data_IF_497494070824
#
_entry.id   IF_497494070824
#
_cell.length_a   1.000
_cell.length_b   1.000
_cell.length_c   1.000
_cell.angle_alpha   90.00
_cell.angle_beta   90.00
_cell.angle_gamma   90.00
#
_symmetry.space_group_name_H-M   'P 1'
#
loop_
_entity.id
_entity.type
_entity.pdbx_description
1 polymer ?
#
# COMPACT_ATOMS: atom_id res chain seq x y z
N UNK A 1 -2.18 -42.19 1.65
CA UNK A 1 -1.28 -41.63 0.78
C UNK A 1 -2.22 -40.53 0.16
N UNK A 2 -2.06 -39.56 0.84
CA UNK A 2 -2.71 -38.24 0.49
C UNK A 2 -2.01 -37.20 -0.02
N UNK A 3 -0.93 -37.34 -0.92
CA UNK A 3 0.03 -36.46 -1.93
C UNK A 3 -0.35 -36.78 -3.33
N UNK A 4 -1.50 -36.10 -3.50
CA UNK A 4 -2.05 -35.24 -5.14
C UNK A 4 -1.55 -34.18 -5.45
N UNK A 5 -1.39 -33.89 -6.69
CA UNK A 5 -1.07 -32.94 -7.30
C UNK A 5 -1.65 -31.31 -6.72
N UNK A 6 -3.18 -31.42 -6.61
CA UNK A 6 -4.12 -30.61 -5.84
C UNK A 6 -3.61 -29.99 -4.61
N UNK A 7 -3.26 -30.83 -3.70
CA UNK A 7 -2.20 -30.45 -2.33
C UNK A 7 -1.05 -29.78 -2.41
N UNK A 8 -0.19 -29.90 -3.05
CA UNK A 8 0.61 -28.89 -3.68
C UNK A 8 -0.02 -27.47 -3.83
N UNK A 9 -0.60 -27.93 -4.97
CA UNK A 9 -1.15 -26.11 -5.44
C UNK A 9 -1.94 -25.63 -4.64
N UNK A 10 -2.92 -26.29 -3.47
CA UNK A 10 -3.48 -25.59 -2.53
C UNK A 10 -2.10 -24.90 -1.44
N UNK A 11 -1.21 -25.93 -1.21
CA UNK A 11 -0.47 -25.03 -0.15
C UNK A 11 0.60 -23.98 -1.10
N UNK A 12 0.71 -24.33 -2.03
CA UNK A 12 1.41 -22.70 -2.79
C UNK A 12 0.32 -21.65 -3.24
N UNK A 13 -0.76 -21.77 -2.90
CA UNK A 13 -1.89 -20.84 -3.20
C UNK A 13 -1.86 -20.23 -1.58
N UNK A 14 -1.95 -21.30 -0.79
CA UNK A 14 -2.26 -20.57 0.72
C UNK A 14 -0.91 -19.93 0.89
N UNK A 15 0.79 -20.12 0.59
CA UNK A 15 1.82 -19.33 0.99
C UNK A 15 1.55 -17.79 0.35
N UNK A 16 1.09 -17.78 -0.34
CA UNK A 16 0.85 -16.55 -1.56
C UNK A 16 -0.38 -15.99 -1.34
N UNK A 17 -1.53 -15.90 -0.63
CA UNK A 17 -1.99 -15.70 -0.41
C UNK A 17 -2.28 -13.92 0.22
N UNK A 18 -1.10 -14.33 1.48
CA UNK A 18 -0.84 -12.80 1.89
C UNK A 18 -0.01 -12.00 1.30
N UNK A 19 0.76 -12.38 0.35
CA UNK A 19 1.43 -11.55 -0.69
C UNK A 19 0.62 -11.09 -1.64
N UNK A 20 -0.39 -11.73 -2.48
CA UNK A 20 -0.85 -11.16 -3.01
C UNK A 20 -2.71 -10.60 -2.34
N UNK A 21 -2.01 -10.60 -1.31
CA UNK A 21 -3.31 -9.24 -0.37
C UNK A 21 -4.55 -10.04 -0.23
N UNK A 22 -5.03 -11.12 -0.41
CA UNK A 22 -6.34 -11.73 -0.60
C UNK A 22 -6.61 -12.13 1.09
N UNK A 23 -5.75 -12.19 2.09
CA UNK A 23 -5.93 -12.60 3.44
C UNK A 23 -5.40 -11.65 4.37
N UNK A 24 -6.24 -11.36 5.13
CA UNK A 24 -5.92 -10.62 6.35
C UNK A 24 -4.59 -10.98 6.96
N UNK A 25 -3.33 -9.76 7.48
CA UNK A 25 -2.13 -10.34 8.13
C UNK A 25 -1.70 -10.08 9.30
N UNK A 26 -1.13 -10.51 10.25
CA UNK A 26 -0.99 -10.09 11.69
C UNK A 26 0.60 -9.72 11.81
N UNK A 27 1.34 -9.10 12.30
CA UNK A 27 2.80 -9.10 12.69
C UNK A 27 2.61 -7.64 13.46
N UNK A 28 4.13 -7.77 13.54
CA UNK A 28 5.34 -6.31 14.01
C UNK A 28 5.50 -5.74 12.75
N UNK A 29 5.47 -4.23 12.68
CA UNK A 29 5.82 -3.46 12.14
C UNK A 29 6.10 -1.99 12.21
N UNK A 30 5.41 -1.22 10.85
CA UNK A 30 5.73 0.53 11.06
C UNK A 30 4.57 1.16 10.81
N UNK A 31 3.91 2.21 11.90
CA UNK A 31 2.61 3.29 11.36
C UNK A 31 3.47 4.49 11.02
N UNK A 32 3.54 5.15 9.83
CA UNK A 32 4.03 6.03 9.18
C UNK A 32 2.79 7.36 8.90
N UNK A 33 2.33 8.12 9.85
CA UNK A 33 1.35 9.05 9.87
C UNK A 33 1.31 10.30 8.85
N UNK A 34 1.04 10.82 7.78
CA UNK A 34 1.19 12.24 7.30
C UNK A 34 0.21 12.96 7.47
N UNK A 35 0.51 14.54 7.55
CA UNK A 35 -0.88 15.47 7.36
C UNK A 35 0.08 16.75 7.03
N UNK A 36 -0.66 17.05 6.16
CA UNK A 36 -0.55 18.52 5.71
C UNK A 36 0.12 19.42 6.87
N UNK A 37 1.14 20.68 5.98
CA UNK A 37 1.49 21.49 7.10
C UNK A 37 0.45 22.13 7.57
N UNK A 38 0.02 22.76 8.85
CA UNK A 38 -0.23 23.67 9.86
C UNK A 38 -0.70 24.96 9.08
N UNK A 39 -1.65 24.99 8.61
CA UNK A 39 -1.78 26.53 7.51
C UNK A 39 -1.98 26.48 5.99
N UNK A 40 -1.69 25.21 5.73
CA UNK A 40 -1.84 25.25 4.12
C UNK A 40 -3.18 25.15 3.48
N UNK A 41 -3.38 25.93 3.04
CA UNK A 41 -4.70 26.28 3.17
C UNK A 41 -5.86 24.92 2.16
N UNK A 42 -7.42 24.91 2.57
CA UNK A 42 -7.95 23.79 1.73
C UNK A 42 -8.21 24.06 0.03
N UNK A 43 -7.78 25.35 -0.48
CA UNK A 43 -8.81 26.02 -1.58
C UNK A 43 -7.98 26.09 -2.45
N UNK A 44 -6.91 25.52 -2.92
CA UNK A 44 -5.74 25.59 -4.39
C UNK A 44 -6.77 23.70 -4.75
N UNK A 45 -7.16 23.99 -6.06
CA UNK A 45 -7.76 22.73 -6.59
C UNK A 45 -6.73 22.69 -7.71
N UNK A 46 -5.84 21.57 -7.72
CA UNK A 46 -4.65 21.51 -9.15
C UNK A 46 -3.24 21.56 -8.59
N UNK A 47 -3.26 20.50 -7.68
CA UNK A 47 -1.78 20.49 -6.96
C UNK A 47 -0.64 19.90 -7.88
N UNK A 48 -0.13 20.72 -8.85
CA UNK A 48 0.99 20.15 -9.67
C UNK A 48 2.01 19.41 -8.73
N UNK A 49 3.14 19.07 -9.84
CA UNK A 49 4.55 18.79 -9.48
C UNK A 49 4.86 19.33 -8.12
N UNK A 50 5.68 19.40 -7.32
CA UNK A 50 6.47 20.59 -6.58
C UNK A 50 6.85 21.66 -7.44
N UNK A 51 6.80 22.47 -7.42
CA UNK A 51 7.91 23.62 -7.94
C UNK A 51 8.12 24.42 -6.89
N UNK A 52 9.22 24.83 -7.05
CA UNK A 52 9.76 25.89 -6.25
C UNK A 52 8.96 27.00 -5.20
N UNK A 53 8.23 27.59 -5.63
CA UNK A 53 7.57 28.58 -5.27
C UNK A 53 5.85 28.23 -5.34
N UNK A 54 5.09 27.13 -4.71
CA UNK A 54 3.56 27.03 -5.14
C UNK A 54 3.23 26.54 -3.84
N UNK A 55 1.83 27.44 -3.26
CA UNK A 55 1.26 26.91 -2.12
C UNK A 55 0.70 25.17 -1.49
N UNK A 56 0.82 24.56 -2.37
CA UNK A 56 0.94 23.30 -2.62
C UNK A 56 1.96 22.54 -1.33
N UNK A 57 3.67 23.25 -0.96
CA UNK A 57 4.32 23.12 -0.96
C UNK A 57 4.46 22.09 0.56
N UNK A 58 3.34 22.80 1.56
CA UNK A 58 2.58 21.96 2.56
C UNK A 58 1.94 20.87 2.67
N UNK A 59 1.83 20.22 1.63
CA UNK A 59 0.43 19.22 1.54
C UNK A 59 1.36 18.28 0.97
N UNK A 60 0.20 16.90 1.44
CA UNK A 60 0.82 15.49 1.43
C UNK A 60 0.81 15.09 -0.04
N UNK A 61 1.17 14.88 -0.88
CA UNK A 61 0.47 14.86 -2.40
C UNK A 61 0.91 12.81 -2.36
N UNK A 62 0.21 12.33 -3.60
CA UNK A 62 0.03 11.08 -3.66
C UNK A 62 1.58 10.76 -4.27
N UNK A 63 2.55 11.38 -4.97
CA UNK A 63 3.88 11.14 -4.99
C UNK A 63 4.70 11.18 -3.47
N UNK A 64 4.03 11.56 -2.77
CA UNK A 64 5.13 11.13 -1.16
C UNK A 64 4.58 9.66 -0.67
N UNK A 65 3.22 9.31 -0.65
CA UNK A 65 2.72 8.58 -0.33
C UNK A 65 3.86 6.88 -1.18
N UNK A 66 3.56 7.07 -2.62
CA UNK A 66 4.05 6.16 -3.43
C UNK A 66 5.84 6.26 -3.36
N UNK A 67 6.93 7.35 -2.71
CA UNK A 67 7.82 7.13 -2.47
C UNK A 67 7.50 6.37 -1.02
N UNK A 68 7.07 6.63 -0.04
CA UNK A 68 7.15 5.74 1.35
C UNK A 68 6.98 4.18 1.02
N UNK A 69 6.18 4.25 0.40
CA UNK A 69 5.03 3.00 -0.09
C UNK A 69 6.54 2.20 -0.69
N UNK A 70 6.70 2.00 -1.81
CA UNK A 70 7.78 1.93 -2.11
C UNK A 70 9.08 1.93 -2.09
N UNK A 71 9.61 2.57 -0.35
CA UNK A 71 10.73 1.89 0.24
C UNK A 71 10.09 1.11 1.34
N UNK A 72 9.29 1.18 1.63
CA UNK A 72 8.77 -0.04 2.60
C UNK A 72 9.10 -1.57 1.87
N UNK A 73 8.29 -1.65 1.01
CA UNK A 73 8.58 -2.97 0.34
C UNK A 73 10.33 -2.94 -0.07
N UNK A 74 10.83 -2.14 -0.31
CA UNK A 74 12.20 -2.25 -0.29
C UNK A 74 13.08 -2.91 0.71
N UNK A 75 12.25 -1.80 2.17
CA UNK A 75 12.85 -2.25 3.46
C UNK A 75 12.28 -4.12 3.88
N UNK A 76 11.64 -4.38 2.61
CA UNK A 76 11.54 -5.66 3.47
C UNK A 76 10.10 -5.97 3.79
N UNK A 77 8.39 -5.34 3.51
CA UNK A 77 7.53 -4.66 4.19
C UNK A 77 7.01 -6.52 3.53
N UNK A 78 6.14 -7.32 4.53
CA UNK A 78 5.96 -7.86 4.00
C UNK A 78 3.91 -7.68 3.66
N UNK A 79 3.21 -6.82 3.98
CA UNK A 79 2.30 -6.03 3.86
C UNK A 79 2.21 -5.01 4.33
N UNK A 80 1.48 -3.65 3.15
CA UNK A 80 1.25 -2.48 3.51
C UNK A 80 -0.66 -2.60 3.36
N UNK A 81 -0.40 -1.15 4.12
CA UNK A 81 -1.86 -0.53 3.48
C UNK A 81 -1.79 0.48 3.79
N UNK A 82 -3.16 1.65 3.22
CA UNK A 82 -2.87 3.39 3.12
C UNK A 82 -4.02 3.26 4.12
N UNK A 83 -4.64 4.30 4.69
CA UNK A 83 -6.09 4.26 5.73
C UNK A 83 -6.79 3.10 5.58
N UNK A 84 -5.77 2.01 5.87
CA UNK A 84 -6.42 0.57 6.03
C UNK A 84 -7.07 -0.10 4.70
N UNK A 85 -6.53 0.50 3.87
CA UNK A 85 -6.52 0.02 2.41
C UNK A 85 -5.64 -1.08 1.78
N UNK A 86 -5.94 -2.61 2.26
CA UNK A 86 -4.32 -3.18 1.70
C UNK A 86 -3.79 -2.98 0.14
N UNK A 87 -2.49 -2.53 0.07
CA UNK A 87 -2.00 -2.54 -1.33
C UNK A 87 -1.69 -4.08 -1.58
N UNK A 88 -1.91 -4.27 -2.80
CA UNK A 88 -1.15 -5.39 -3.95
C UNK A 88 -0.38 -4.73 -4.85
N UNK A 89 0.07 -6.11 -5.92
CA UNK A 89 0.28 -5.70 -7.20
C UNK A 89 -0.11 -4.71 -8.33
N UNK A 90 -1.49 -4.64 -7.97
CA UNK A 90 -2.43 -4.18 -8.60
C UNK A 90 -2.76 -2.63 -8.10
N UNK A 91 -2.18 -2.40 -7.47
CA UNK A 91 -2.97 -1.22 -5.99
C UNK A 91 -2.31 0.18 -6.95
N UNK A 92 -2.87 1.02 -7.67
CA UNK A 92 -2.48 2.12 -7.04
C UNK A 92 -2.61 3.76 -6.73
N UNK A 93 -1.81 4.21 -5.94
CA UNK A 93 -1.67 5.40 -5.28
C UNK A 93 -1.51 6.94 -6.64
N UNK A 94 -2.94 7.44 -6.62
CA UNK A 94 -3.13 8.18 -7.59
C UNK A 94 -3.65 9.66 -7.28
N UNK A 95 -3.37 10.96 -7.73
CA UNK A 95 -4.17 12.12 -7.69
C UNK A 95 -5.40 12.26 -8.44
N UNK A 96 -6.45 12.65 -7.69
CA UNK A 96 -7.70 12.65 -8.56
C UNK A 96 -8.41 13.87 -8.10
N UNK A 97 -8.27 15.05 -8.86
CA UNK A 97 -8.79 16.33 -8.36
C UNK A 97 -7.55 16.98 -7.31
N UNK A 98 -8.55 17.45 -5.90
CA UNK A 98 -8.25 17.58 -5.07
C UNK A 98 -7.57 16.47 -3.92
N UNK A 99 -7.97 15.08 -4.53
CA UNK A 99 -7.59 14.27 -3.60
C UNK A 99 -7.14 12.89 -3.84
N UNK A 100 -6.08 12.76 -2.84
CA UNK A 100 -5.47 11.17 -3.42
C UNK A 100 -6.32 10.41 -3.31
N UNK A 101 -6.28 9.41 -4.32
CA UNK A 101 -6.86 8.18 -4.34
C UNK A 101 -5.70 6.93 -4.08
N UNK A 102 -6.47 5.81 -3.39
CA UNK A 102 -5.97 4.56 -3.51
C UNK A 102 -7.29 3.54 -3.73
N UNK A 103 -6.95 2.51 -5.07
CA UNK A 103 -7.73 1.95 -5.96
C UNK A 103 -9.10 2.28 -5.87
N UNK A 104 -9.50 3.35 -6.69
CA UNK A 104 -10.34 4.38 -7.03
C UNK A 104 -11.02 4.76 -5.71
N UNK A 105 -10.21 4.64 -4.14
CA UNK A 105 -11.04 4.80 -2.95
C UNK A 105 -10.37 6.23 -2.65
N UNK A 106 -11.19 7.41 -2.35
CA UNK A 106 -10.37 8.80 -1.94
C UNK A 106 -9.96 8.41 -0.59
N UNK A 107 -9.18 9.03 0.02
CA UNK A 107 -8.05 9.03 1.31
C UNK A 107 -8.42 10.30 1.66
N UNK A 108 -9.26 10.12 3.03
CA UNK A 108 -9.01 11.36 4.07
C UNK A 108 -7.41 11.61 4.79
N UNK A 109 -7.75 13.15 5.36
CA UNK A 109 -6.46 13.11 6.19
C UNK A 109 -6.52 12.78 7.77
N UNK A 110 -5.73 12.37 8.66
CA UNK A 110 -3.91 12.23 7.97
C UNK A 110 -4.01 10.91 7.14
N UNK A 111 -2.90 11.03 6.42
CA UNK A 111 -2.50 9.86 5.35
C UNK A 111 -1.81 8.65 6.67
N UNK A 112 -2.35 7.47 7.05
CA UNK A 112 -1.79 6.45 7.38
C UNK A 112 -0.99 5.17 7.10
N UNK A 113 0.00 5.36 6.73
CA UNK A 113 0.98 4.01 6.03
C UNK A 113 0.87 3.02 7.43
N UNK A 114 0.61 2.13 7.31
CA UNK A 114 0.68 0.71 7.91
C UNK A 114 1.47 -0.09 6.97
N UNK A 115 2.70 -0.80 7.72
CA UNK A 115 3.23 -1.71 7.12
C UNK A 115 3.80 -2.86 8.02
N UNK A 116 3.72 -4.12 7.83
CA UNK A 116 4.13 -5.32 8.28
C UNK A 116 5.69 -6.32 7.83
N UNK A 117 6.70 -6.13 8.48
CA UNK A 117 7.59 -6.70 8.13
C UNK A 117 8.64 -7.02 9.60
N UNK A 118 9.73 -7.81 9.29
CA UNK A 118 10.78 -9.01 10.41
C UNK A 118 10.99 -7.64 11.32
N UNK A 119 10.48 -8.10 12.59
CA UNK A 119 10.79 -6.67 13.21
C UNK A 119 11.97 -6.61 14.36
N UNK A 120 13.22 -7.25 13.34
CA UNK A 120 14.35 -7.02 14.28
C UNK A 120 15.47 -5.77 13.14
N UNK A 121 14.78 -6.15 11.50
CA UNK A 121 15.71 -5.48 10.66
C UNK A 121 14.76 -4.67 9.96
N UNK A 122 13.24 -4.76 9.42
CA UNK A 122 12.45 -4.02 8.73
C UNK A 122 12.50 -2.40 9.55
N UNK A 123 12.77 -1.85 10.33
CA UNK A 123 12.08 -0.51 11.21
C UNK A 123 13.62 -0.01 10.52
N UNK A 124 14.86 -0.89 10.94
CA UNK A 124 16.15 0.19 10.76
C UNK A 124 16.58 -0.12 9.11
N UNK A 125 16.03 -1.04 8.20
CA UNK A 125 16.19 -0.61 6.76
C UNK A 125 15.59 0.27 6.40
N UNK A 126 14.47 0.68 6.65
CA UNK A 126 13.02 1.40 6.21
C UNK A 126 14.07 3.09 6.73
N UNK A 127 14.14 3.31 8.06
CA UNK A 127 15.19 5.00 8.71
C UNK A 127 16.28 5.10 7.92
N UNK A 128 16.95 4.05 7.52
CA UNK A 128 18.40 4.42 6.94
C UNK A 128 18.23 4.12 5.30
N UNK A 129 16.92 4.06 4.96
CA UNK A 129 16.61 3.92 3.49
C UNK A 129 16.18 5.35 2.93
N UNK A 130 15.72 5.39 1.48
CA UNK A 130 15.47 6.58 1.14
C UNK A 130 14.23 7.33 1.57
N UNK A 131 13.39 6.13 1.67
CA UNK A 131 12.09 6.83 2.54
C UNK A 131 12.09 7.23 3.97
N UNK A 132 13.28 7.05 4.97
CA UNK A 132 13.38 7.58 5.97
C UNK A 132 14.08 9.05 5.70
N UNK A 133 14.89 9.25 4.59
CA UNK A 133 15.65 10.64 4.21
C UNK A 133 14.42 11.30 3.67
N UNK A 134 13.57 10.54 2.96
CA UNK A 134 12.53 11.58 2.35
C UNK A 134 11.22 12.28 3.49
N UNK A 135 10.92 11.29 4.19
CA UNK A 135 10.25 11.96 5.59
C UNK A 135 11.26 12.75 6.31
N UNK A 136 12.42 12.90 6.57
CA UNK A 136 13.08 13.49 7.55
C UNK A 136 13.11 15.17 6.23
N UNK A 137 13.13 14.73 4.80
CA UNK A 137 13.06 16.32 4.23
C UNK A 137 11.34 16.96 3.87
N UNK A 138 10.19 15.49 4.14
CA UNK A 138 8.98 16.49 4.20
C UNK A 138 9.02 17.36 5.09
N UNK A 139 9.67 16.85 6.71
CA UNK A 139 8.93 17.39 8.12
C UNK A 139 9.85 18.67 7.85
N UNK A 140 11.69 18.42 7.86
CA UNK A 140 12.22 20.01 7.58
C UNK A 140 12.36 21.45 6.44
N UNK A 141 11.67 20.67 5.27
CA UNK A 141 11.45 21.62 4.45
C UNK A 141 10.22 22.01 3.93
N UNK A 142 9.39 20.88 4.07
CA UNK A 142 7.68 21.06 3.54
C UNK A 142 6.93 21.84 4.78
N UNK A 143 7.41 21.59 6.31
CA UNK A 143 6.69 21.61 7.41
C UNK A 143 5.76 20.50 7.45
N UNK A 144 5.65 19.57 6.57
CA UNK A 144 4.47 18.38 6.79
C UNK A 144 4.63 17.78 8.22
N UNK A 145 3.78 17.50 9.00
CA UNK A 145 3.58 16.35 9.69
C UNK A 145 3.92 15.31 9.29
N UNK A 146 5.18 14.77 9.75
CA UNK A 146 5.21 13.47 9.55
C UNK A 146 5.60 12.67 11.36
N UNK A 147 5.12 11.35 11.36
CA UNK A 147 5.15 10.47 12.80
C UNK A 147 5.19 8.96 12.40
N UNK A 148 6.63 8.13 12.55
CA UNK A 148 6.85 6.82 12.36
C UNK A 148 6.79 6.32 13.94
N UNK A 149 5.95 5.34 13.69
CA UNK A 149 5.93 4.66 15.36
C UNK A 149 6.21 3.06 15.03
N UNK A 150 6.66 2.24 15.78
CA UNK A 150 6.94 0.65 15.62
C UNK A 150 6.21 0.28 16.63
N UNK A 151 5.48 -0.91 15.73
CA UNK A 151 4.15 -1.24 16.74
C UNK A 151 4.43 -3.22 16.57
N UNK A 152 4.21 -3.31 17.84
CA UNK A 152 4.50 -4.83 18.17
C UNK A 152 3.70 -5.79 17.51
N UNK A 153 2.33 -5.39 16.95
CA UNK A 153 1.33 -6.04 16.56
C UNK A 153 0.38 -5.20 15.55
N UNK A 154 0.47 -5.28 14.49
CA UNK A 154 -0.56 -4.39 13.33
C UNK A 154 -1.48 -5.40 12.57
N UNK A 155 -2.60 -5.24 12.00
CA UNK A 155 -3.40 -6.02 11.31
C UNK A 155 -3.77 -5.03 10.37
N UNK A 156 -3.13 -5.63 9.00
CA UNK A 156 -4.15 -5.34 7.81
C UNK A 156 -4.85 -6.10 7.51
N UNK A 157 -6.06 -5.53 6.74
CA UNK A 157 -7.19 -6.64 6.31
C UNK A 157 -6.65 -6.98 4.76
N UNK A 158 -7.49 -7.88 4.61
CA UNK A 158 -7.25 -8.25 3.05
C UNK A 158 -7.61 -7.28 2.20
N UNK A 159 -7.48 -7.08 0.78
CA UNK A 159 -7.66 -6.70 -0.28
C UNK A 159 -8.75 -6.96 -0.69
N UNK A 160 -9.78 -5.78 -1.10
CA UNK A 160 -11.27 -6.01 -1.70
C UNK A 160 -10.92 -6.26 -2.84
N UNK A 161 -11.24 -7.36 -3.23
CA UNK A 161 -10.93 -8.20 -4.09
C UNK A 161 -12.00 -7.82 -5.25
N UNK A 162 -11.42 -7.01 -6.52
CA UNK A 162 -12.05 -6.64 -7.57
C UNK A 162 -12.65 -7.69 -8.03
N UNK A 163 -13.85 -8.66 -7.69
CA UNK A 163 -14.32 -10.15 -8.37
C UNK A 163 -14.22 -9.69 -9.80
N UNK A 164 -13.64 -10.24 -10.67
CA UNK A 164 -13.59 -10.65 -12.11
C UNK A 164 -15.09 -11.53 -12.36
N UNK A 165 -16.47 -11.10 -12.22
CA UNK A 165 -17.45 -11.04 -12.73
C UNK A 165 -17.66 -11.80 -14.47
N UNK A 166 -16.56 -12.23 -14.90
CA UNK A 166 -16.57 -12.47 -16.65
C UNK A 166 -15.05 -13.54 -16.53
N UNK A 167 -14.88 -14.42 -15.61
CA UNK A 167 -14.63 -15.52 -15.97
C UNK A 167 -15.52 -16.98 -16.23
N UNK A 168 -16.02 -16.87 -17.02
CA UNK A 168 -16.94 -18.32 -17.81
C UNK A 168 -16.15 -19.31 -17.68
N UNK A 169 -16.20 -20.61 -17.06
CA UNK A 169 -15.29 -21.60 -17.16
C UNK A 169 -16.03 -21.81 -18.62
N UNK A 170 -15.12 -22.00 -19.46
CA UNK A 170 -14.99 -22.43 -20.72
C UNK A 170 -15.26 -24.01 -20.33
N UNK A 171 -17.07 -24.93 -20.62
CA UNK A 171 -16.79 -26.02 -20.17
C UNK A 171 -16.06 -26.73 -21.66
N UNK A 172 -15.05 -27.59 -21.83
CA UNK A 172 -14.71 -28.08 -22.63
C UNK A 172 -15.36 -29.30 -23.01
N UNK A 173 -16.84 -29.10 -24.20
CA UNK A 173 -17.25 -29.98 -24.83
C UNK A 173 -16.49 -31.18 -25.35
N UNK A 174 -16.36 -32.30 -24.36
CA UNK A 174 -15.57 -33.88 -25.27
C UNK A 174 -16.41 -34.02 -26.51
N UNK A 175 -16.38 -33.61 -27.87
CA UNK A 175 -16.86 -34.07 -28.55
C UNK A 175 -16.56 -35.63 -28.79
N UNK A 176 -17.94 -36.78 -28.35
CA UNK A 176 -17.98 -37.73 -28.61
C UNK A 176 -18.56 -37.85 -30.00
N UNK A 177 -17.48 -38.23 -30.83
CA UNK A 177 -17.33 -38.69 -32.18
C UNK A 177 -18.26 -39.98 -32.26
N UNK A 178 -18.89 -40.55 -32.06
CA UNK A 178 -19.41 -42.20 -31.96
C UNK A 178 -19.68 -42.72 -33.77
N UNK A 179 -19.11 -43.28 -34.38
CA UNK A 179 -19.41 -44.50 -35.58
C UNK A 179 -19.56 -43.95 -36.53
#
# INVERSE_FOLDING_TARGET
SANGPGNALSTRANDLAPVAGTMAVRGPGLTITLDDAEGSGTDTVGAGPREDTNPAEGRVQARDLQLVVNDLWRAGAQAVAVNGHRLTSMSAIRFAGAAIIVNYRPLGRPYIVTAIGTPKTFPAAFAQGPGGSYLATLRSTFNISVDVTTQGSLELPASVSVSTRYATAVNNVSGKDGS
#
